data_IF_580967026243
#
_entry.id   IF_580967026243
#
_cell.length_a   1.000
_cell.length_b   1.000
_cell.length_c   1.000
_cell.angle_alpha   90.00
_cell.angle_beta   90.00
_cell.angle_gamma   90.00
#
_symmetry.space_group_name_H-M   'P 1'
#
loop_
_entity.id
_entity.type
_entity.pdbx_description
1 polymer ?
#
# COMPACT_ATOMS: atom_id res chain seq x y z
N UNK A 1 5.66 -6.52 -21.41
CA UNK A 1 4.30 -7.22 -21.06
C UNK A 1 4.88 -7.72 -19.51
N UNK A 2 3.37 -8.01 -18.52
CA UNK A 2 3.53 -8.47 -17.08
C UNK A 2 3.95 -10.49 -17.16
N UNK A 3 3.89 -10.58 -15.97
CA UNK A 3 4.42 -12.48 -15.83
C UNK A 3 3.56 -13.61 -16.21
N UNK A 4 2.21 -12.32 -16.36
CA UNK A 4 0.53 -13.42 -17.17
C UNK A 4 0.96 -13.06 -18.88
N UNK A 5 1.92 -12.47 -19.22
CA UNK A 5 2.36 -11.90 -21.11
C UNK A 5 0.98 -11.08 -21.07
N UNK A 6 0.49 -10.35 -20.53
CA UNK A 6 -0.50 -9.45 -21.06
C UNK A 6 0.40 -7.88 -21.20
N UNK A 7 -0.38 -7.14 -22.14
CA UNK A 7 0.25 -5.86 -22.38
C UNK A 7 0.36 -5.04 -21.42
N UNK A 8 1.54 -4.03 -21.08
CA UNK A 8 1.79 -3.21 -20.07
C UNK A 8 1.78 -2.15 -21.06
N UNK A 9 0.64 -0.96 -19.93
CA UNK A 9 0.67 0.25 -21.11
C UNK A 9 0.95 1.55 -19.66
N UNK A 10 1.84 2.13 -20.97
CA UNK A 10 2.08 3.58 -19.64
C UNK A 10 3.59 3.52 -19.41
N UNK A 11 4.11 2.29 -19.57
CA UNK A 11 5.46 2.13 -19.09
C UNK A 11 7.24 2.88 -19.71
N UNK A 12 7.44 4.14 -18.84
CA UNK A 12 8.31 4.16 -19.18
C UNK A 12 9.74 3.75 -19.78
N UNK A 13 9.97 3.78 -21.34
CA UNK A 13 11.00 3.44 -21.65
C UNK A 13 12.04 4.50 -22.03
N UNK A 14 13.63 4.36 -21.13
CA UNK A 14 14.43 5.83 -21.12
C UNK A 14 15.68 5.46 -21.53
N UNK A 15 16.65 5.99 -22.44
CA UNK A 15 17.69 5.25 -23.02
C UNK A 15 18.57 6.42 -21.56
N UNK A 16 19.74 5.55 -21.13
CA UNK A 16 20.54 5.47 -19.92
C UNK A 16 21.89 6.25 -20.42
N UNK A 17 22.12 7.25 -19.69
CA UNK A 17 22.94 8.29 -20.32
C UNK A 17 22.56 8.92 -21.66
N UNK A 18 21.13 9.43 -21.86
CA UNK A 18 20.33 10.60 -22.42
C UNK A 18 19.05 10.46 -22.01
N UNK A 19 18.59 11.54 -22.92
CA UNK A 19 16.87 12.45 -22.37
C UNK A 19 15.99 11.61 -23.66
N UNK A 20 16.34 10.47 -24.22
CA UNK A 20 15.73 9.94 -25.03
C UNK A 20 14.94 8.86 -24.46
N UNK A 21 13.41 8.63 -24.63
CA UNK A 21 12.53 8.11 -23.85
C UNK A 21 11.24 8.08 -24.72
N UNK A 22 10.61 6.75 -24.73
CA UNK A 22 9.26 6.53 -25.15
C UNK A 22 8.25 5.77 -23.84
N UNK A 23 7.18 6.26 -24.53
CA UNK A 23 6.11 5.33 -23.25
C UNK A 23 5.57 4.25 -23.93
N UNK A 24 4.88 3.17 -23.70
CA UNK A 24 4.24 1.98 -24.14
C UNK A 24 2.62 2.44 -24.30
N UNK A 25 1.97 2.14 -25.61
CA UNK A 25 1.01 2.32 -26.02
C UNK A 25 -0.15 0.86 -25.08
N UNK A 26 -1.39 1.59 -25.45
CA UNK A 26 -2.38 0.19 -24.59
C UNK A 26 -2.22 -1.38 -24.95
N UNK A 27 -1.53 -1.79 -26.35
CA UNK A 27 -0.94 -2.98 -26.76
C UNK A 27 0.08 -3.21 -25.76
N UNK A 28 0.71 -2.15 -25.13
CA UNK A 28 2.53 -2.92 -24.94
C UNK A 28 3.42 -2.45 -25.48
N UNK A 29 3.30 -1.99 -26.60
CA UNK A 29 4.11 -1.91 -28.18
C UNK A 29 4.62 -0.60 -27.27
N UNK A 30 6.31 -0.04 -27.83
CA UNK A 30 6.66 1.11 -28.07
C UNK A 30 7.55 1.16 -29.00
N UNK A 31 8.13 2.00 -29.41
CA UNK A 31 9.02 2.80 -30.37
C UNK A 31 10.03 3.96 -30.07
N UNK A 32 11.38 3.32 -29.49
CA UNK A 32 12.28 4.12 -29.20
C UNK A 32 12.90 4.86 -30.51
N UNK A 33 13.06 5.97 -30.50
CA UNK A 33 13.91 6.85 -31.34
C UNK A 33 14.69 7.61 -30.66
N UNK A 34 16.49 6.91 -30.83
CA UNK A 34 17.37 7.24 -30.22
C UNK A 34 18.30 7.46 -31.54
N UNK A 35 19.53 8.53 -31.17
CA UNK A 35 20.33 8.96 -32.21
C UNK A 35 22.19 8.55 -31.99
N UNK A 36 21.76 7.43 -30.59
CA UNK A 36 23.30 6.59 -30.00
C UNK A 36 23.26 5.31 -30.92
N UNK A 37 24.64 5.18 -31.03
CA UNK A 37 24.75 4.33 -31.39
C UNK A 37 24.84 3.19 -30.52
N UNK A 38 24.56 1.97 -31.14
CA UNK A 38 24.15 0.57 -30.30
C UNK A 38 26.23 0.17 -29.92
N UNK A 39 25.92 -0.73 -29.01
CA UNK A 39 25.10 -1.00 -28.13
C UNK A 39 24.59 0.07 -27.32
N UNK A 40 23.75 0.19 -26.75
CA UNK A 40 22.97 1.30 -25.42
C UNK A 40 21.98 0.25 -24.46
N UNK A 41 22.04 1.17 -23.30
CA UNK A 41 21.44 0.02 -22.16
C UNK A 41 20.29 1.38 -21.88
N UNK A 42 18.97 0.57 -21.88
CA UNK A 42 17.20 0.93 -21.61
C UNK A 42 16.79 0.90 -20.64
N UNK A 43 16.49 1.29 -19.79
CA UNK A 43 15.65 1.47 -18.44
C UNK A 43 14.01 1.31 -18.47
N UNK A 44 13.59 0.42 -18.07
CA UNK A 44 11.96 0.30 -18.30
C UNK A 44 12.06 0.01 -16.81
N UNK A 45 10.62 1.28 -16.51
CA UNK A 45 10.07 1.88 -15.33
C UNK A 45 8.22 1.71 -15.61
N UNK A 46 7.90 1.89 -14.21
CA UNK A 46 6.29 1.38 -14.29
C UNK A 46 6.10 1.19 -12.67
N UNK A 47 5.36 2.24 -12.20
CA UNK A 47 4.72 2.19 -11.22
C UNK A 47 4.32 0.79 -10.73
N UNK A 48 4.30 -0.06 -9.90
CA UNK A 48 3.63 -1.48 -9.37
C UNK A 48 4.58 -2.77 -9.84
N UNK A 49 5.56 -2.30 -10.59
CA UNK A 49 6.82 -3.29 -11.32
C UNK A 49 7.99 -3.02 -11.35
N UNK A 50 8.96 -4.11 -11.28
CA UNK A 50 10.65 -3.84 -10.46
C UNK A 50 11.35 -3.28 -11.41
N UNK A 51 11.74 -2.24 -11.73
CA UNK A 51 12.68 -1.63 -12.64
C UNK A 51 13.58 -2.49 -13.46
N UNK A 52 13.37 -2.56 -14.75
CA UNK A 52 14.11 -3.28 -15.55
C UNK A 52 15.27 -2.77 -16.29
N UNK A 53 17.00 -3.21 -16.27
CA UNK A 53 17.84 -2.33 -17.25
C UNK A 53 18.40 -3.16 -18.07
N UNK A 54 17.98 -3.29 -19.84
CA UNK A 54 18.51 -4.38 -20.67
C UNK A 54 19.58 -3.64 -21.70
N UNK A 55 20.19 -4.38 -21.79
CA UNK A 55 21.25 -3.86 -23.18
C UNK A 55 20.98 -4.26 -24.36
N UNK A 56 20.69 -3.02 -25.26
CA UNK A 56 20.29 -3.50 -26.54
C UNK A 56 21.73 -3.61 -27.47
N UNK A 57 21.39 -4.51 -28.48
CA UNK A 57 23.02 -4.67 -29.29
C UNK A 57 22.47 -4.53 -30.82
N UNK A 58 21.47 -4.79 -31.00
CA UNK A 58 20.85 -4.87 -32.63
C UNK A 58 19.45 -4.09 -32.39
N UNK A 59 19.08 -3.83 -33.35
CA UNK A 59 17.84 -2.88 -33.93
C UNK A 59 16.26 -4.14 -34.24
N UNK A 60 16.76 -4.80 -33.77
CA UNK A 60 15.71 -5.80 -33.43
C UNK A 60 14.68 -5.91 -32.84
N UNK A 61 13.01 -6.31 -32.86
CA UNK A 61 12.38 -6.21 -32.06
C UNK A 61 12.34 -6.93 -30.58
N UNK A 62 12.63 -6.12 -29.57
CA UNK A 62 12.30 -6.58 -28.41
C UNK A 62 11.28 -6.92 -27.41
N UNK A 63 11.29 -7.62 -26.74
CA UNK A 63 10.54 -8.04 -25.95
C UNK A 63 10.89 -7.51 -24.66
N UNK A 64 9.83 -7.40 -23.55
CA UNK A 64 10.40 -7.14 -21.89
C UNK A 64 9.23 -7.75 -21.29
N UNK A 65 9.66 -8.40 -20.37
CA UNK A 65 8.73 -9.03 -19.13
C UNK A 65 9.03 -7.94 -17.80
N UNK A 66 8.08 -7.22 -17.47
CA UNK A 66 8.58 -6.56 -16.00
C UNK A 66 8.02 -7.72 -15.18
N UNK A 67 8.35 -7.51 -14.17
CA UNK A 67 7.76 -8.74 -12.68
C UNK A 67 7.02 -7.34 -11.66
N UNK A 68 5.88 -7.61 -11.72
CA UNK A 68 5.25 -7.16 -10.84
C UNK A 68 6.16 -6.80 -8.91
N UNK A 69 6.50 -5.52 -8.80
CA UNK A 69 7.26 -5.13 -7.31
C UNK A 69 6.06 -5.82 -6.53
N UNK A 70 7.09 -6.68 -5.28
CA UNK A 70 6.50 -7.10 -4.40
C UNK A 70 6.69 -6.05 -3.20
N UNK A 71 5.75 -4.88 -3.55
CA UNK A 71 5.60 -3.82 -2.78
C UNK A 71 5.71 -4.38 -0.78
N UNK A 72 5.40 -4.96 -1.03
CA UNK A 72 5.04 -5.62 0.67
C UNK A 72 6.52 -5.95 1.07
N UNK A 73 7.61 -6.50 0.92
CA UNK A 73 9.31 -6.50 1.03
C UNK A 73 9.90 -4.94 1.49
N UNK A 74 9.23 -4.03 0.91
CA UNK A 74 10.24 -2.97 1.53
C UNK A 74 8.55 -1.99 2.00
N UNK A 75 7.83 -2.01 2.37
CA UNK A 75 6.65 -1.76 3.39
C UNK A 75 7.10 -1.18 4.85
N UNK A 76 7.12 0.28 4.85
CA UNK A 76 7.29 0.90 6.27
C UNK A 76 6.70 1.14 6.68
N UNK A 77 6.22 0.16 7.94
CA UNK A 77 5.19 0.77 8.72
C UNK A 77 6.02 1.43 10.37
N UNK A 78 5.18 2.36 10.98
CA UNK A 78 5.52 3.34 12.62
C UNK A 78 4.52 2.39 13.41
N UNK A 79 3.83 1.73 14.20
CA UNK A 79 3.00 1.28 14.85
C UNK A 79 3.71 0.42 15.76
N UNK A 80 4.57 -0.69 14.84
CA UNK A 80 5.59 -1.42 16.00
C UNK A 80 6.40 -1.02 17.19
N UNK A 81 7.07 -0.20 16.45
CA UNK A 81 8.28 1.06 17.54
C UNK A 81 8.40 2.14 17.31
N UNK A 82 7.21 3.11 17.21
CA UNK A 82 7.24 3.88 16.95
C UNK A 82 8.07 4.73 16.09
N UNK A 83 8.64 4.69 15.36
CA UNK A 83 10.31 4.83 14.66
C UNK A 83 9.50 3.98 13.12
N UNK A 84 9.78 4.59 11.83
CA UNK A 84 9.95 4.01 10.68
C UNK A 84 10.68 3.00 10.85
N UNK A 85 9.98 1.33 10.28
CA UNK A 85 10.72 0.59 10.09
C UNK A 85 10.19 -0.28 9.07
N UNK A 86 10.88 -1.45 8.47
CA UNK A 86 10.26 -2.83 7.62
C UNK A 86 9.48 -3.29 8.37
N UNK A 87 8.14 -3.90 7.33
CA UNK A 87 7.36 -4.49 8.23
C UNK A 87 8.42 -6.27 8.29
N UNK A 88 9.35 -6.42 8.08
CA UNK A 88 9.71 -7.46 8.15
C UNK A 88 10.83 -7.77 8.99
N UNK A 89 11.55 -6.16 9.37
CA UNK A 89 12.52 -6.22 10.73
C UNK A 89 12.09 -5.99 11.89
N UNK A 90 9.99 -5.89 11.73
CA UNK A 90 9.29 -5.80 13.06
C UNK A 90 9.29 -7.36 13.68
N UNK A 91 9.12 -6.60 15.49
CA UNK A 91 9.56 -7.77 15.86
C UNK A 91 8.65 -8.33 16.16
N UNK A 92 6.91 -7.64 15.69
CA UNK A 92 6.13 -8.11 15.74
C UNK A 92 4.69 -7.99 14.70
N UNK A 93 3.64 -8.98 14.79
CA UNK A 93 2.97 -8.89 13.57
C UNK A 93 1.92 -8.02 13.12
N UNK A 94 2.60 -7.24 11.83
CA UNK A 94 1.23 -5.67 11.62
C UNK A 94 0.51 -6.52 10.55
N UNK A 95 -0.44 -5.99 10.52
CA UNK A 95 -1.52 -6.22 9.21
C UNK A 95 -1.70 -4.47 8.62
N UNK A 96 -1.35 -4.11 7.33
CA UNK A 96 -1.21 -3.04 6.74
C UNK A 96 -2.04 -3.04 5.43
N UNK A 97 -2.86 -1.98 5.09
CA UNK A 97 -4.26 -1.82 4.44
C UNK A 97 -3.35 0.02 3.42
N UNK A 98 -2.52 -0.04 2.74
CA UNK A 98 -2.36 0.95 1.83
C UNK A 98 -2.77 1.53 1.24
N UNK A 99 -2.69 2.81 0.26
CA UNK A 99 -3.54 3.63 -0.17
C UNK A 99 -4.24 3.06 -1.69
N UNK A 100 -3.18 2.42 -1.94
CA UNK A 100 -4.14 1.26 -2.91
C UNK A 100 -4.88 0.20 -3.27
N UNK A 101 -4.71 -0.85 -1.92
CA UNK A 101 -5.84 -1.49 -1.42
C UNK A 101 -6.97 -0.61 -0.24
N UNK A 102 -7.16 0.19 -0.24
CA UNK A 102 -8.28 1.23 0.49
C UNK A 102 -9.26 1.98 -0.78
N UNK A 103 -8.23 2.28 -2.02
CA UNK A 103 -8.88 2.96 -2.72
C UNK A 103 -9.91 1.41 -4.02
N UNK A 104 -9.42 0.01 -3.77
CA UNK A 104 -9.49 -0.85 -4.44
C UNK A 104 -10.78 -1.86 -3.55
N UNK A 105 -11.28 -1.36 -2.62
CA UNK A 105 -12.04 -1.64 -1.69
C UNK A 105 -13.47 -1.15 -2.07
N UNK A 106 -14.39 -2.38 -2.06
CA UNK A 106 -15.49 -2.31 -2.86
C UNK A 106 -16.94 -1.60 -1.10
N UNK A 107 -16.16 -1.25 -0.48
CA UNK A 107 -16.83 -1.03 1.00
C UNK A 107 -17.40 0.34 0.49
N UNK A 108 -18.23 0.61 1.46
CA UNK A 108 -19.06 2.63 1.17
C UNK A 108 -18.19 3.64 1.67
N UNK A 109 -17.13 2.82 3.07
CA UNK A 109 -16.22 3.27 3.05
C UNK A 109 -15.01 2.84 3.34
N UNK A 110 -14.03 3.47 3.70
CA UNK A 110 -12.64 2.45 3.78
C UNK A 110 -12.34 1.95 5.53
N UNK A 111 -13.27 2.62 6.24
CA UNK A 111 -12.98 1.91 7.63
C UNK A 111 -14.12 0.48 7.61
N UNK A 112 -14.94 0.83 6.57
CA UNK A 112 -15.52 -0.60 6.57
C UNK A 112 -14.49 -1.42 5.64
N UNK A 113 -14.13 -1.26 4.93
CA UNK A 113 -12.68 -1.55 4.19
C UNK A 113 -11.94 -2.56 5.29
N UNK A 114 -11.71 -1.99 6.53
CA UNK A 114 -10.83 -2.65 7.63
C UNK A 114 -11.18 -3.82 8.33
N UNK A 115 -12.32 -4.25 7.50
CA UNK A 115 -13.09 -5.69 7.83
C UNK A 115 -12.24 -7.44 7.23
N UNK A 116 -11.67 -6.83 5.94
CA UNK A 116 -10.64 -7.58 4.55
C UNK A 116 -9.19 -7.96 5.72
N UNK A 117 -9.19 -7.20 6.82
CA UNK A 117 -7.61 -7.28 7.71
C UNK A 117 -7.85 -8.71 8.55
N UNK A 118 -6.87 -9.42 8.38
CA UNK A 118 -7.14 -10.62 9.30
C UNK A 118 -7.65 -10.18 10.88
N UNK A 119 -8.17 -11.26 11.53
CA UNK A 119 -8.92 -11.20 13.09
C UNK A 119 -9.86 -9.97 13.19
N UNK A 120 -9.92 -8.98 11.95
CA UNK A 120 -10.48 -7.73 12.47
C UNK A 120 -12.33 -7.88 12.43
N UNK A 121 -13.46 -7.31 13.19
CA UNK A 121 -14.49 -7.83 13.03
C UNK A 121 -15.24 -6.28 13.39
N UNK A 122 -16.00 -5.73 12.42
CA UNK A 122 -16.92 -4.91 12.24
C UNK A 122 -18.23 -4.86 13.33
N UNK A 123 -17.89 -4.27 14.31
CA UNK A 123 -19.34 -3.90 15.21
C UNK A 123 -20.09 -2.45 14.45
N UNK A 124 -21.36 -2.70 14.02
CA UNK A 124 -22.12 -1.73 13.76
C UNK A 124 -23.20 -1.10 14.64
N UNK A 125 -22.85 -0.03 15.09
CA UNK A 125 -24.16 0.43 16.00
C UNK A 125 -25.35 1.39 15.37
N UNK A 126 -24.56 1.88 14.33
CA UNK A 126 -25.50 2.77 13.65
C UNK A 126 -24.41 3.10 11.81
N UNK A 127 -25.30 3.68 10.87
CA UNK A 127 -24.98 4.07 10.21
C UNK A 127 -23.28 5.01 9.99
N UNK A 128 -23.37 5.83 11.12
CA UNK A 128 -22.35 6.78 11.54
C UNK A 128 -21.44 6.38 12.60
N UNK A 129 -21.55 4.88 12.93
CA UNK A 129 -20.98 4.46 14.34
C UNK A 129 -20.33 3.20 14.07
N UNK A 130 -19.33 2.44 14.02
CA UNK A 130 -19.10 1.30 13.26
C UNK A 130 -17.29 1.99 14.52
N UNK A 131 -17.41 0.24 14.97
CA UNK A 131 -16.54 -0.22 15.61
C UNK A 131 -15.40 -1.25 15.94
N UNK A 132 -14.39 -1.34 15.53
CA UNK A 132 -13.60 -2.21 15.07
C UNK A 132 -13.33 -2.89 16.50
N UNK A 133 -13.32 -4.72 16.42
CA UNK A 133 -13.28 -5.21 17.27
C UNK A 133 -12.02 -6.78 16.82
N UNK A 134 -11.13 -7.36 17.54
CA UNK A 134 -10.07 -7.70 17.05
C UNK A 134 -10.51 -9.57 18.04
N UNK A 135 -10.24 -10.14 17.02
CA UNK A 135 -9.52 -11.93 18.00
C UNK A 135 -10.88 -12.19 18.61
N UNK A 136 -12.02 -11.83 18.29
CA UNK A 136 -13.83 -12.14 18.48
C UNK A 136 -13.96 -11.62 19.91
N UNK A 137 -13.05 -10.61 20.07
CA UNK A 137 -13.54 -9.61 21.79
C UNK A 137 -14.60 -8.32 20.75
N UNK A 138 -15.53 -9.29 20.41
CA UNK A 138 -16.74 -8.08 19.89
C UNK A 138 -17.98 -7.58 21.43
N UNK A 139 -16.90 -6.13 21.08
CA UNK A 139 -18.03 -5.03 22.51
C UNK A 139 -18.35 -4.06 21.55
N UNK A 140 -19.67 -3.50 22.15
CA UNK A 140 -19.93 -2.18 21.72
C UNK A 140 -19.30 -0.67 21.61
N UNK A 141 -18.87 -1.05 22.84
CA UNK A 141 -17.28 -0.26 23.60
C UNK A 141 -16.11 -0.87 23.86
N UNK A 142 -15.42 -0.95 22.75
CA UNK A 142 -13.98 -1.50 22.76
C UNK A 142 -12.81 -0.71 23.35
N UNK A 143 -13.09 -1.22 25.04
CA UNK A 143 -12.13 -0.20 25.65
C UNK A 143 -10.60 -0.86 25.68
N UNK A 144 -10.47 -2.04 25.10
CA UNK A 144 -9.54 -2.71 24.70
C UNK A 144 -8.57 -2.44 23.55
N UNK A 145 -9.35 -1.50 23.00
CA UNK A 145 -8.40 -1.12 21.21
C UNK A 145 -8.35 0.38 21.16
N UNK A 146 -7.28 0.79 21.48
CA UNK A 146 -6.69 2.07 21.03
C UNK A 146 -6.46 2.41 19.36
N UNK A 147 -7.63 3.68 18.88
CA UNK A 147 -7.21 4.47 17.47
C UNK A 147 -6.39 5.34 17.51
N UNK A 148 -5.30 5.61 16.88
CA UNK A 148 -4.48 6.86 16.27
C UNK A 148 -4.67 6.98 15.29
N UNK A 149 -4.77 8.33 15.15
CA UNK A 149 -4.91 9.29 13.84
C UNK A 149 -3.74 10.02 14.20
N UNK A 150 -2.88 9.85 12.80
CA UNK A 150 -1.00 10.50 13.32
C UNK A 150 -0.63 10.69 13.86
N UNK A 151 -0.71 9.26 15.43
CA UNK A 151 -0.29 9.64 16.66
C UNK A 151 -0.77 9.76 18.11
N UNK A 152 -1.75 10.53 17.47
CA UNK A 152 -3.16 11.18 18.46
C UNK A 152 -4.34 10.25 18.22
N UNK A 153 -4.52 10.06 20.04
CA UNK A 153 -5.33 8.74 20.11
C UNK A 153 -6.84 9.75 20.14
N UNK A 154 -7.58 8.77 19.15
CA UNK A 154 -9.25 8.97 18.61
C UNK A 154 -10.25 8.39 19.97
N UNK A 155 -9.93 8.50 20.55
CA UNK A 155 -10.51 7.67 21.67
C UNK A 155 -11.65 8.74 22.19
N UNK A 156 -12.67 8.79 22.84
CA UNK A 156 -13.43 9.40 24.06
C UNK A 156 -13.00 10.23 25.34
N UNK A 157 -13.03 10.96 25.47
CA UNK A 157 -12.13 11.68 27.01
C UNK A 157 -13.09 10.87 27.24
N UNK A 158 -14.30 11.22 27.56
CA UNK A 158 -15.40 11.23 28.87
C UNK A 158 -15.64 9.26 28.67
N UNK A 159 -15.58 8.55 27.90
CA UNK A 159 -16.55 7.61 28.17
C UNK A 159 -15.08 6.29 27.81
N UNK A 160 -14.03 6.93 27.36
CA UNK A 160 -12.69 5.76 27.17
C UNK A 160 -12.66 4.56 26.62
N UNK A 161 -13.39 4.84 25.06
CA UNK A 161 -13.61 4.37 24.00
C UNK A 161 -13.54 4.62 22.70
N UNK A 162 -12.77 4.00 21.83
CA UNK A 162 -12.68 4.14 20.68
C UNK A 162 -14.23 5.08 19.50
N UNK A 163 -13.67 6.11 19.32
CA UNK A 163 -14.69 6.69 18.83
C UNK A 163 -15.11 5.90 17.05
N UNK A 164 -14.40 5.30 16.65
CA UNK A 164 -14.30 4.58 15.60
C UNK A 164 -14.51 5.99 14.16
N UNK A 165 -15.28 5.30 13.46
CA UNK A 165 -15.35 6.15 12.46
C UNK A 165 -16.39 7.86 12.39
N UNK A 166 -16.92 7.69 13.75
CA UNK A 166 -18.20 8.86 13.82
C UNK A 166 -17.58 10.12 13.84
N UNK A 167 -16.28 10.38 14.02
CA UNK A 167 -15.12 11.48 14.10
C UNK A 167 -13.68 11.02 13.57
N UNK A 168 -13.65 10.89 12.10
CA UNK A 168 -12.72 10.55 11.40
C UNK A 168 -11.90 11.31 10.58
N UNK A 169 -10.80 10.31 9.51
CA UNK A 169 -10.21 11.21 8.74
C UNK A 169 -10.70 11.12 7.75
N UNK A 170 -10.55 12.04 6.55
CA UNK A 170 -11.35 11.54 5.13
C UNK A 170 -10.67 10.55 4.55
N UNK A 171 -11.59 9.67 3.54
CA UNK A 171 -10.79 8.34 2.72
C UNK A 171 -8.87 9.18 1.92
N UNK A 172 -9.80 10.75 1.82
CA UNK A 172 -8.53 10.93 0.51
C UNK A 172 -7.84 11.76 1.54
N UNK A 173 -7.37 11.68 2.41
CA UNK A 173 -6.08 11.67 3.28
C UNK A 173 -5.73 10.80 4.06
N UNK A 174 -6.12 9.48 3.68
CA UNK A 174 -5.87 8.17 4.65
C UNK A 174 -4.40 7.70 3.36
N UNK A 175 -3.42 7.53 4.13
CA UNK A 175 -2.03 7.06 3.20
C UNK A 175 -1.59 5.48 3.16
N UNK A 176 -2.24 5.05 4.85
CA UNK A 176 -2.04 3.75 4.99
C UNK A 176 -2.52 3.64 6.32
N UNK A 177 -3.22 2.30 7.01
CA UNK A 177 -3.67 1.97 8.15
C UNK A 177 -2.84 1.10 8.77
N UNK A 178 -2.64 0.80 10.15
CA UNK A 178 -1.80 0.10 10.28
C UNK A 178 -2.46 -0.82 11.72
N UNK A 179 -2.86 -1.81 11.18
CA UNK A 179 -3.13 -2.69 13.10
C UNK A 179 -2.08 -3.61 13.63
N UNK A 180 -1.68 -3.26 14.73
CA UNK A 180 -1.50 -3.90 15.74
C UNK A 180 -1.70 -4.75 16.75
N UNK A 181 -1.95 -5.92 16.39
CA UNK A 181 -2.74 -6.98 16.74
C UNK A 181 -1.85 -7.31 18.30
N UNK A 182 -2.46 -7.33 19.92
CA UNK A 182 -1.59 -7.91 20.75
C UNK A 182 -1.17 -6.35 21.85
N UNK A 183 -0.23 -7.41 23.00
CA UNK A 183 -0.67 -6.00 23.79
C UNK A 183 0.90 -5.66 23.82
N UNK A 184 0.72 -4.34 23.64
CA UNK A 184 1.60 -3.33 22.98
C UNK A 184 1.65 -1.75 24.22
N UNK A 185 1.38 -2.04 24.99
CA UNK A 185 1.09 -1.37 26.26
C UNK A 185 2.56 -0.66 26.83
N UNK A 186 3.86 -1.30 26.78
CA UNK A 186 5.07 -0.94 26.77
C UNK A 186 5.25 0.38 26.13
N UNK A 187 4.26 0.39 24.84
CA UNK A 187 4.72 1.67 23.59
C UNK A 187 3.45 2.47 23.84
N UNK A 188 2.48 2.41 24.56
CA UNK A 188 0.93 3.03 23.65
C UNK A 188 0.20 3.56 24.90
N UNK A 189 1.01 2.96 25.97
CA UNK A 189 0.49 2.77 27.62
C UNK A 189 -0.53 1.78 27.81
N UNK A 190 -1.02 1.95 29.15
CA UNK A 190 -2.27 0.93 29.40
C UNK A 190 -3.38 1.25 29.63
#
# INVERSE_FOLDING_TARGET
>A
TDNSNQPISGANVRVLGGTEGASSDFDGSFVLKTTKKLPLQIEVTLIGFTSKKITVSSNNKLSIKLQDEDIKLNEIVVSASRTPERVLESPVTIERMGIAEIKKSASPSFYEGLENLKEVQMNTSSMSFKSINTRGFATVANTRFMQLVDGMDNSSPLLNFVIGNMIGVSEIDVQSVELLPGASSALYGA
#
